data_IF_765883632349
#
_entry.id   IF_765883632349
#
_cell.length_a   1.000
_cell.length_b   1.000
_cell.length_c   1.000
_cell.angle_alpha   90.00
_cell.angle_beta   90.00
_cell.angle_gamma   90.00
#
_symmetry.space_group_name_H-M   'P 1'
#
loop_
_entity.id
_entity.type
_entity.pdbx_description
1 polymer ?
#
# COMPACT_ATOMS: atom_id res chain seq x y z
N UNK A 1 31.29 21.13 -3.60
CA UNK A 1 30.09 20.88 -2.56
C UNK A 1 29.08 20.01 -3.76
N UNK A 2 28.37 19.25 -3.53
CA UNK A 2 27.40 19.29 -4.68
C UNK A 2 26.39 20.55 -4.18
N UNK A 3 26.01 20.14 -5.82
CA UNK A 3 24.73 21.54 -5.87
C UNK A 3 23.20 21.11 -5.62
N UNK A 4 22.95 21.56 -4.96
CA UNK A 4 21.09 21.20 -4.41
C UNK A 4 20.56 22.43 -4.70
N UNK A 5 20.33 23.23 -5.58
CA UNK A 5 19.58 24.39 -6.25
C UNK A 5 18.56 24.10 -7.14
N UNK A 6 18.61 22.32 -7.73
CA UNK A 6 18.05 21.87 -8.66
C UNK A 6 16.41 21.47 -7.45
N UNK A 7 16.82 21.27 -6.37
CA UNK A 7 16.17 20.52 -5.42
C UNK A 7 15.09 21.49 -4.92
N UNK A 8 14.12 22.43 -5.69
CA UNK A 8 13.31 23.36 -4.99
C UNK A 8 12.07 23.25 -5.41
N UNK A 9 11.17 23.84 -4.45
CA UNK A 9 9.79 24.27 -5.21
C UNK A 9 8.71 23.60 -5.00
N UNK A 10 9.14 21.83 -4.52
CA UNK A 10 8.20 20.48 -4.30
C UNK A 10 7.28 20.79 -2.99
N UNK A 11 7.50 21.44 -1.85
CA UNK A 11 6.95 21.71 -1.07
C UNK A 11 6.04 22.95 -1.36
N UNK A 12 6.57 24.08 -2.00
CA UNK A 12 5.02 24.98 -2.28
C UNK A 12 4.59 24.70 -3.20
N UNK A 13 4.75 23.81 -4.30
CA UNK A 13 3.72 22.84 -4.81
C UNK A 13 2.71 22.02 -3.89
N UNK A 14 3.25 21.05 -3.30
CA UNK A 14 2.00 20.26 -2.68
C UNK A 14 1.41 20.97 -1.84
N UNK A 15 1.84 22.07 -0.61
CA UNK A 15 1.05 22.25 -0.32
C UNK A 15 -0.27 23.32 -0.40
N UNK A 16 0.15 24.11 -1.94
CA UNK A 16 -0.58 25.17 -2.82
C UNK A 16 -1.74 23.56 -3.15
N UNK A 17 -1.22 22.83 -3.88
CA UNK A 17 -2.06 21.56 -4.47
C UNK A 17 -2.86 20.97 -3.30
N UNK A 18 -2.59 21.08 -2.32
CA UNK A 18 -3.44 20.50 -0.80
C UNK A 18 -4.38 21.47 -0.45
N UNK A 19 -4.12 22.80 -0.46
CA UNK A 19 -5.06 24.13 0.45
C UNK A 19 -6.07 24.14 -0.91
N UNK A 20 -6.21 24.08 -2.16
CA UNK A 20 -6.38 24.37 -3.20
C UNK A 20 -7.79 23.39 -3.99
N UNK A 21 -7.07 21.96 -4.15
CA UNK A 21 -7.65 21.00 -4.23
C UNK A 21 -9.26 20.84 -3.55
N UNK A 22 -10.41 20.78 -4.79
CA UNK A 22 -11.69 20.50 -4.54
C UNK A 22 -12.10 19.28 -4.95
N UNK A 23 -14.05 19.10 -4.96
CA UNK A 23 -14.16 18.06 -5.47
C UNK A 23 -14.42 18.19 -6.77
N UNK A 24 -14.75 19.48 -7.27
CA UNK A 24 -14.65 18.95 -8.52
C UNK A 24 -13.98 19.42 -9.79
N UNK A 25 -12.59 19.22 -9.34
CA UNK A 25 -11.46 18.98 -9.94
C UNK A 25 -11.67 17.61 -9.98
N UNK A 26 -11.78 16.49 -9.25
CA UNK A 26 -11.76 15.08 -9.18
C UNK A 26 -12.43 14.35 -10.67
N UNK A 27 -11.91 14.14 -11.58
CA UNK A 27 -12.45 13.63 -12.86
C UNK A 27 -13.60 12.79 -12.35
N UNK A 28 -14.64 11.69 -13.50
CA UNK A 28 -15.21 10.42 -12.98
C UNK A 28 -14.27 9.58 -12.77
N UNK A 29 -13.38 9.52 -13.72
CA UNK A 29 -11.99 8.17 -13.59
C UNK A 29 -11.51 8.19 -12.44
N UNK A 30 -11.14 9.59 -11.60
CA UNK A 30 -10.48 9.98 -10.24
C UNK A 30 -11.58 9.43 -9.31
N UNK A 31 -12.54 9.89 -9.13
CA UNK A 31 -13.22 9.43 -8.80
C UNK A 31 -13.84 7.21 -8.64
N UNK A 32 -13.82 7.03 -9.83
CA UNK A 32 -13.91 5.93 -9.92
C UNK A 32 -12.86 4.97 -8.75
N UNK A 33 -11.16 5.40 -9.50
CA UNK A 33 -10.48 4.90 -9.14
C UNK A 33 -10.04 4.98 -7.48
N UNK A 34 -10.51 6.19 -7.36
CA UNK A 34 -10.49 6.42 -5.67
C UNK A 34 -11.00 6.01 -4.89
N UNK A 35 -12.92 4.96 -5.33
CA UNK A 35 -13.27 3.90 -4.73
C UNK A 35 -12.98 2.84 -4.87
N UNK A 36 -12.00 2.58 -5.55
CA UNK A 36 -11.57 0.89 -5.70
C UNK A 36 -10.42 1.11 -4.84
N UNK A 37 -9.39 2.56 -4.77
CA UNK A 37 -8.48 2.16 -3.73
C UNK A 37 -9.02 1.69 -2.59
N UNK A 38 -10.35 3.14 -2.33
CA UNK A 38 -10.80 2.55 -0.96
C UNK A 38 -11.03 1.64 -0.29
N UNK A 39 -11.84 1.06 -1.30
CA UNK A 39 -12.73 -0.83 -1.25
C UNK A 39 -11.33 -1.59 -0.92
N UNK A 40 -10.17 -1.24 -1.53
CA UNK A 40 -9.09 -2.84 -1.40
C UNK A 40 -8.66 -1.88 -0.01
N UNK A 41 -8.32 -0.97 0.36
CA UNK A 41 -7.98 -0.60 1.54
C UNK A 41 -8.40 -0.61 2.70
N UNK A 42 -9.78 -0.89 2.47
CA UNK A 42 -10.67 -1.26 3.91
C UNK A 42 -10.50 -2.71 3.92
N UNK A 43 -10.60 -3.39 2.58
CA UNK A 43 -10.08 -4.57 2.70
C UNK A 43 -9.15 -5.54 3.23
N UNK A 44 -8.13 -5.10 2.83
CA UNK A 44 -6.82 -5.18 3.39
C UNK A 44 -6.35 -5.29 5.47
N UNK A 45 -7.48 -4.13 5.27
CA UNK A 45 -7.12 -3.49 6.95
C UNK A 45 -7.74 -4.70 7.65
N UNK A 46 -9.45 -5.11 7.07
CA UNK A 46 -9.78 -5.84 8.11
C UNK A 46 -9.04 -7.17 7.90
N UNK A 47 -8.81 -7.75 6.78
CA UNK A 47 -7.76 -9.11 7.01
C UNK A 47 -6.08 -8.63 7.43
N UNK A 48 -5.86 -7.68 7.69
CA UNK A 48 -4.67 -7.22 8.80
C UNK A 48 -4.86 -7.40 9.88
N UNK A 49 -6.18 -6.80 10.48
CA UNK A 49 -6.17 -6.90 12.14
C UNK A 49 -6.32 -8.09 12.68
N UNK A 50 -5.95 -9.20 12.41
CA UNK A 50 -5.63 -10.35 12.56
C UNK A 50 -4.27 -10.58 12.51
N UNK A 51 -3.34 -10.04 11.59
CA UNK A 51 -2.43 -10.88 12.12
C UNK A 51 -1.55 -10.65 12.48
N UNK A 52 -0.05 -11.05 12.73
CA UNK A 52 1.16 -10.43 13.52
C UNK A 52 1.14 -9.15 14.17
N UNK A 53 1.73 -8.84 14.68
CA UNK A 53 1.63 -7.94 15.62
C UNK A 53 0.57 -6.76 15.78
N UNK A 54 -0.46 -7.33 15.77
CA UNK A 54 -1.38 -6.41 15.77
C UNK A 54 -2.16 -6.49 16.90
N UNK A 55 -2.21 -7.85 17.75
CA UNK A 55 -2.60 -7.98 19.46
C UNK A 55 -1.10 -6.81 20.02
N UNK A 56 -0.11 -7.27 20.16
CA UNK A 56 0.50 -6.33 20.42
C UNK A 56 0.52 -4.97 20.66
N UNK A 57 0.80 -4.67 19.47
CA UNK A 57 -0.30 -3.14 18.79
C UNK A 57 -1.50 -2.77 19.77
N UNK A 58 -2.22 -3.37 19.93
CA UNK A 58 -3.37 -3.13 20.49
C UNK A 58 -3.19 -2.53 22.03
N UNK A 59 -2.87 -3.96 22.44
CA UNK A 59 -2.27 -3.49 24.20
C UNK A 59 -1.19 -2.41 24.23
N UNK A 60 -0.06 -2.14 23.48
CA UNK A 60 0.12 -0.61 23.18
C UNK A 60 -1.06 0.79 23.24
N UNK A 61 -1.38 0.28 22.48
CA UNK A 61 -2.30 1.86 22.13
C UNK A 61 -3.47 1.62 23.51
N UNK A 62 -4.06 0.55 24.16
CA UNK A 62 -4.77 0.75 25.18
C UNK A 62 -4.41 1.00 26.50
N UNK A 63 -3.37 1.15 26.23
CA UNK A 63 -1.77 1.85 27.66
C UNK A 63 -1.81 3.20 27.38
N UNK A 64 -1.70 3.59 26.46
CA UNK A 64 -1.36 5.41 25.98
C UNK A 64 -2.99 6.11 26.61
N UNK A 65 -4.08 5.77 26.75
CA UNK A 65 -5.32 6.32 27.23
C UNK A 65 -5.42 7.96 25.72
N UNK A 66 -6.25 8.86 26.48
CA UNK A 66 -6.47 10.06 25.99
C UNK A 66 -7.98 10.12 25.25
N UNK A 67 -8.06 11.37 24.21
CA UNK A 67 -9.19 11.54 23.89
C UNK A 67 -9.69 10.86 23.16
N UNK A 68 -11.13 10.49 22.98
CA UNK A 68 -12.09 9.70 22.92
C UNK A 68 -12.56 10.34 20.99
N UNK A 69 -10.92 10.76 20.45
CA UNK A 69 -11.55 11.20 18.80
C UNK A 69 -12.07 10.54 17.88
N UNK A 70 -11.69 9.12 17.42
CA UNK A 70 -11.58 8.29 16.50
C UNK A 70 -11.94 6.70 16.97
N UNK A 71 -12.79 6.22 16.18
CA UNK A 71 -13.33 4.50 16.22
C UNK A 71 -11.61 4.12 15.84
N UNK A 72 -11.74 2.64 16.86
CA UNK A 72 -10.36 2.16 16.34
C UNK A 72 -11.54 0.57 15.16
N UNK A 73 -10.56 0.21 14.38
CA UNK A 73 -11.31 -0.23 13.01
C UNK A 73 -11.41 -2.08 14.09
N UNK A 74 -12.10 -2.39 14.00
CA UNK A 74 -12.42 -4.20 14.72
C UNK A 74 -13.48 -4.20 16.25
N UNK A 75 -13.55 -2.81 17.15
CA UNK A 75 -13.67 -2.79 18.29
C UNK A 75 -15.19 -2.16 18.32
N UNK A 76 -16.04 -2.42 18.80
CA UNK A 76 -17.69 -1.59 18.99
C UNK A 76 -17.19 -0.54 20.14
N UNK A 77 -17.64 0.66 19.38
CA UNK A 77 -17.62 1.44 20.90
C UNK A 77 -16.41 2.23 21.39
N UNK A 78 -15.36 1.28 21.00
CA UNK A 78 -14.04 1.61 21.40
C UNK A 78 -13.33 3.11 20.71
N UNK A 79 -12.98 3.95 21.27
CA UNK A 79 -12.17 5.17 20.68
C UNK A 79 -10.98 5.97 20.99
N UNK A 80 -9.92 5.99 20.38
CA UNK A 80 -8.48 6.35 21.14
C UNK A 80 -8.51 7.68 20.21
N UNK A 81 -7.72 8.66 20.77
CA UNK A 81 -6.69 9.60 20.47
C UNK A 81 -6.54 9.28 18.87
N UNK A 82 -7.23 10.54 17.57
CA UNK A 82 -6.59 10.32 16.52
C UNK A 82 -5.33 9.59 15.51
N UNK A 83 -4.58 10.25 16.20
CA UNK A 83 -3.30 9.50 15.78
C UNK A 83 -2.99 8.30 16.12
N UNK A 84 -3.53 7.52 17.40
CA UNK A 84 -3.10 6.35 17.58
C UNK A 84 -4.26 5.44 16.56
N UNK A 85 -5.55 6.11 16.40
CA UNK A 85 -6.66 5.04 15.39
C UNK A 85 -6.06 4.93 14.04
N UNK A 86 -5.39 6.25 13.54
CA UNK A 86 -3.89 6.40 12.41
C UNK A 86 -2.89 5.10 12.11
N UNK A 87 -2.29 5.09 13.43
CA UNK A 87 -1.80 3.93 13.52
C UNK A 87 -1.74 2.37 13.39
N UNK A 88 -2.90 2.42 14.32
CA UNK A 88 -3.47 0.86 14.05
C UNK A 88 -3.85 0.69 12.97
N UNK A 89 -4.95 1.63 12.56
CA UNK A 89 -5.86 1.85 10.91
C UNK A 89 -4.50 1.37 9.61
N UNK A 90 -3.40 2.27 9.85
CA UNK A 90 -2.15 1.80 8.79
C UNK A 90 -1.79 0.41 8.76
N UNK A 91 -1.31 0.16 10.01
CA UNK A 91 -0.45 -0.86 10.26
C UNK A 91 -1.28 -2.02 9.79
N UNK A 92 -2.84 -2.07 9.81
CA UNK A 92 -3.73 -3.01 9.73
C UNK A 92 -3.28 -3.47 8.09
N UNK A 93 -3.72 -2.55 7.55
CA UNK A 93 -4.20 -2.02 6.23
C UNK A 93 -2.80 -2.55 5.48
N UNK A 94 -1.49 -2.56 5.85
CA UNK A 94 -0.32 -2.87 5.41
C UNK A 94 0.16 -4.46 6.05
N UNK A 95 -0.53 -5.00 6.78
CA UNK A 95 0.16 -6.04 7.48
C UNK A 95 0.36 -7.60 6.75
N UNK A 96 -0.84 -7.68 5.70
CA UNK A 96 -0.87 -8.76 4.37
C UNK A 96 0.15 -8.40 3.51
N UNK A 97 0.98 -7.41 3.46
CA UNK A 97 1.07 -7.15 2.13
C UNK A 97 0.71 -7.01 0.97
N UNK A 98 -0.63 -6.83 0.86
CA UNK A 98 -1.66 -6.91 0.12
C UNK A 98 -2.79 -5.64 -0.46
N UNK A 99 -2.37 -4.34 -0.13
CA UNK A 99 -2.19 -3.46 -0.34
C UNK A 99 -1.65 -2.99 -1.60
N UNK A 100 -2.18 -2.02 -2.57
CA UNK A 100 -1.77 -1.51 -3.97
C UNK A 100 -0.52 -1.10 -3.98
N UNK A 101 0.22 -0.58 -5.18
CA UNK A 101 1.67 -0.37 -5.34
C UNK A 101 1.50 0.55 -6.59
N UNK A 102 1.82 2.07 -6.27
CA UNK A 102 2.76 2.84 -7.32
C UNK A 102 3.44 2.21 -7.87
N UNK A 103 3.37 2.55 -9.20
CA UNK A 103 3.90 2.45 -10.37
C UNK A 103 4.87 3.51 -11.32
N UNK A 104 6.13 3.73 -11.44
CA UNK A 104 6.72 4.25 -12.14
C UNK A 104 6.90 3.77 -13.89
N UNK A 105 6.91 4.67 -14.53
CA UNK A 105 6.61 4.52 -16.17
C UNK A 105 8.01 5.78 -16.36
N UNK A 106 8.68 5.24 -17.73
CA UNK A 106 9.77 5.85 -17.89
C UNK A 106 10.78 5.45 -18.10
N UNK A 107 11.58 5.44 -19.21
CA UNK A 107 12.90 5.07 -19.66
C UNK A 107 14.08 5.11 -18.61
N UNK A 108 14.42 3.84 -18.16
CA UNK A 108 15.49 3.75 -16.78
C UNK A 108 14.60 3.75 -15.56
N UNK A 109 13.23 4.25 -15.27
CA UNK A 109 12.46 4.30 -14.01
C UNK A 109 12.69 2.29 -13.66
N UNK A 110 13.09 1.72 -12.60
CA UNK A 110 12.43 0.52 -11.99
C UNK A 110 10.76 0.36 -11.77
N UNK A 111 10.64 -0.75 -12.26
CA UNK A 111 8.95 -0.51 -11.91
C UNK A 111 8.68 -1.22 -10.81
N UNK A 112 7.57 -0.97 -10.00
CA UNK A 112 7.13 -1.38 -8.96
C UNK A 112 7.96 -0.67 -7.85
N UNK A 113 8.36 0.05 -7.58
CA UNK A 113 9.72 0.24 -6.23
C UNK A 113 9.51 1.80 -5.86
N UNK A 114 8.19 1.87 -6.17
CA UNK A 114 8.21 3.53 -5.40
C UNK A 114 7.22 3.59 -4.13
N UNK A 115 6.11 3.20 -3.59
CA UNK A 115 5.28 3.08 -2.32
C UNK A 115 4.17 2.13 -2.42
N UNK A 116 3.37 2.64 -1.44
CA UNK A 116 2.36 1.50 -1.23
C UNK A 116 1.33 2.96 -0.84
N UNK A 117 0.38 3.29 -1.69
CA UNK A 117 0.17 5.33 -1.83
C UNK A 117 -1.43 5.30 -1.14
N UNK A 118 -2.18 4.02 -0.98
CA UNK A 118 -3.63 4.22 -0.49
C UNK A 118 -3.53 4.22 0.72
N UNK A 119 -2.99 3.19 1.53
CA UNK A 119 -3.12 3.31 3.34
C UNK A 119 -2.26 4.61 3.99
N UNK A 120 -1.69 4.84 4.03
CA UNK A 120 -1.23 6.32 4.69
C UNK A 120 -2.49 7.73 4.64
N UNK A 121 -2.70 7.86 3.38
CA UNK A 121 -3.81 8.96 3.52
C UNK A 121 -5.04 8.36 3.35
N UNK A 122 -5.32 7.43 3.49
CA UNK A 122 -6.84 6.49 3.76
C UNK A 122 -7.07 6.53 5.05
N UNK A 123 -5.85 6.23 5.63
CA UNK A 123 -5.96 5.94 7.56
C UNK A 123 -6.14 7.82 8.00
N UNK A 124 -5.59 8.64 7.45
CA UNK A 124 -5.70 9.87 8.06
C UNK A 124 -6.96 10.39 7.59
N UNK A 125 -7.31 10.20 6.68
CA UNK A 125 -8.28 10.78 6.21
C UNK A 125 -9.51 10.20 7.23
N UNK A 126 -9.51 9.06 7.29
CA UNK A 126 -10.53 8.54 7.63
C UNK A 126 -10.83 8.82 9.12
N UNK A 127 -9.49 8.77 10.03
CA UNK A 127 -9.53 8.87 11.46
C UNK A 127 -9.84 10.56 11.55
N UNK A 128 -9.31 11.29 10.79
CA UNK A 128 -9.22 12.34 11.14
C UNK A 128 -11.11 13.44 10.70
N UNK A 129 -11.51 12.78 9.79
CA UNK A 129 -13.36 12.94 9.88
C UNK A 129 -13.95 12.84 10.85
N UNK A 130 -13.85 11.89 11.72
CA UNK A 130 -14.23 11.47 12.57
C UNK A 130 -13.90 12.37 13.81
N UNK A 131 -12.27 12.68 13.85
CA UNK A 131 -12.12 13.93 14.83
C UNK A 131 -13.05 15.41 14.50
N UNK A 132 -13.01 15.38 13.50
CA UNK A 132 -13.58 16.86 13.00
C UNK A 132 -15.01 16.94 13.35
N UNK A 133 -15.41 15.59 12.67
CA UNK A 133 -17.08 15.50 13.21
C UNK A 133 -17.41 15.56 14.92
N UNK A 134 -16.50 14.79 15.73
CA UNK A 134 -16.52 14.54 17.10
C UNK A 134 -16.22 16.31 17.65
N UNK A 135 -15.46 17.26 16.86
CA UNK A 135 -15.07 18.78 17.63
C UNK A 135 -16.01 19.66 17.27
N UNK A 136 -16.87 19.74 16.09
CA UNK A 136 -17.88 20.38 14.83
C UNK A 136 -19.38 19.97 15.29
N UNK A 137 -19.99 18.75 15.76
CA UNK A 137 -21.08 18.17 15.87
C UNK A 137 -21.61 17.81 14.83
N UNK A 138 -20.98 18.15 13.60
CA UNK A 138 -21.40 18.18 12.19
C UNK A 138 -20.71 16.64 11.43
N UNK A 139 -21.42 15.96 10.88
CA UNK A 139 -21.07 14.72 10.64
C UNK A 139 -20.41 15.70 9.14
N UNK A 140 -19.14 14.43 8.90
CA UNK A 140 -18.94 15.00 7.81
C UNK A 140 -18.66 13.98 6.30
N UNK A 141 -18.85 14.86 5.31
CA UNK A 141 -19.61 13.99 3.67
C UNK A 141 -18.34 13.31 3.03
N UNK A 142 -18.90 12.30 2.43
CA UNK A 142 -18.12 11.43 1.51
C UNK A 142 -17.11 11.71 0.67
N UNK A 143 -17.70 13.46 -0.52
CA UNK A 143 -17.13 14.92 -1.05
C UNK A 143 -15.82 14.82 0.08
N UNK A 144 -15.42 15.44 1.14
CA UNK A 144 -14.56 15.66 1.96
C UNK A 144 -13.70 14.49 2.19
N UNK A 145 -14.18 13.61 2.35
CA UNK A 145 -13.52 12.21 2.39
C UNK A 145 -12.88 12.07 1.39
N UNK A 146 -13.44 12.32 -0.08
CA UNK A 146 -12.50 11.83 -1.06
C UNK A 146 -11.76 12.61 -1.21
N UNK A 147 -12.04 13.94 -1.35
CA UNK A 147 -10.99 14.78 -1.84
C UNK A 147 -9.70 14.49 -0.66
N UNK A 148 -9.75 14.97 0.67
CA UNK A 148 -8.52 14.65 1.33
C UNK A 148 -7.90 13.23 1.19
N UNK A 149 -8.44 12.04 1.08
CA UNK A 149 -7.75 10.94 0.80
C UNK A 149 -6.60 11.34 -1.19
N UNK A 150 -7.46 11.98 -1.77
CA UNK A 150 -7.05 11.90 -3.29
C UNK A 150 -5.80 13.01 -2.94
N UNK A 151 -6.10 13.75 -2.24
CA UNK A 151 -5.08 14.81 -1.79
C UNK A 151 -3.50 14.52 -1.47
N UNK A 152 -3.61 13.65 -0.19
CA UNK A 152 -2.75 12.46 0.11
C UNK A 152 -2.15 11.77 -0.39
N UNK A 153 -3.09 10.47 -1.27
CA UNK A 153 -2.65 10.18 -2.33
C UNK A 153 -1.63 10.89 -3.20
N UNK A 154 -2.24 11.84 -4.14
CA UNK A 154 -1.19 12.83 -5.05
C UNK A 154 0.23 13.15 -4.33
N UNK A 155 0.02 14.24 -3.05
CA UNK A 155 1.28 14.40 -2.59
C UNK A 155 2.47 13.06 -2.40
N UNK A 156 1.65 11.97 -1.59
CA UNK A 156 2.56 10.68 -1.28
C UNK A 156 3.60 10.11 -2.94
N UNK A 157 2.25 9.86 -3.96
CA UNK A 157 2.99 9.87 -5.22
C UNK A 157 3.77 10.49 -5.53
N UNK A 158 3.40 11.72 -5.99
CA UNK A 158 4.56 12.95 -6.58
C UNK A 158 5.54 13.11 -5.72
N UNK A 159 6.10 12.82 -4.38
CA UNK A 159 7.17 12.66 -3.47
C UNK A 159 8.15 11.47 -3.72
N UNK A 160 6.96 10.65 -3.92
CA UNK A 160 7.90 9.33 -4.47
C UNK A 160 8.53 9.25 -5.57
N UNK A 161 7.92 9.72 -6.60
CA UNK A 161 8.25 9.66 -7.98
C UNK A 161 9.37 10.88 -8.22
N UNK A 162 9.90 11.77 -7.28
CA UNK A 162 10.86 12.81 -7.19
C UNK A 162 11.60 12.08 -6.66
N UNK A 163 11.75 11.09 -5.55
CA UNK A 163 12.94 10.93 -4.60
C UNK A 163 13.84 9.24 -5.18
N UNK A 164 12.60 8.66 -6.01
CA UNK A 164 12.90 7.82 -6.29
C UNK A 164 13.53 7.29 -7.58
N UNK A 165 14.44 6.48 -8.03
CA UNK A 165 14.83 5.24 -7.27
C UNK A 165 15.83 5.00 -5.95
N UNK A 166 16.64 6.25 -5.87
CA UNK A 166 17.59 6.51 -4.77
C UNK A 166 17.30 5.97 -3.71
N UNK A 167 16.42 6.79 -3.07
CA UNK A 167 15.27 6.56 -1.83
C UNK A 167 15.42 5.42 -1.20
N UNK A 168 14.89 4.21 -2.33
CA UNK A 168 14.83 3.01 -2.11
C UNK A 168 15.73 2.25 -2.17
N UNK A 169 17.00 2.54 -2.96
CA UNK A 169 18.12 2.00 -3.30
C UNK A 169 19.25 2.03 -1.72
N UNK A 170 18.63 2.97 -1.23
CA UNK A 170 19.57 3.57 0.10
C UNK A 170 19.10 2.66 1.29
N UNK A 171 17.90 2.09 1.11
CA UNK A 171 17.54 1.19 1.94
C UNK A 171 16.63 1.99 2.72
N UNK A 172 15.72 2.75 2.48
CA UNK A 172 14.09 3.17 3.24
C UNK A 172 13.09 2.40 2.41
N UNK A 173 12.31 2.39 3.38
CA UNK A 173 10.87 1.59 3.51
C UNK A 173 9.97 2.89 2.75
N UNK A 174 9.99 3.08 1.51
CA UNK A 174 9.13 4.24 0.82
C UNK A 174 7.52 4.69 1.43
N UNK A 175 6.90 3.21 1.81
CA UNK A 175 5.58 3.87 2.38
C UNK A 175 5.85 3.88 3.57
N UNK A 176 6.96 3.79 4.36
CA UNK A 176 6.55 4.42 5.94
C UNK A 176 7.36 6.01 6.20
N UNK A 177 8.19 6.53 4.84
CA UNK A 177 8.37 7.96 4.62
C UNK A 177 7.93 8.56 4.27
N UNK A 178 7.60 8.41 2.68
CA UNK A 178 7.02 9.01 2.24
C UNK A 178 5.41 9.29 2.40
N UNK A 179 4.89 8.19 3.02
CA UNK A 179 3.91 7.71 3.34
C UNK A 179 3.07 8.93 4.69
N UNK A 180 4.32 9.35 5.19
CA UNK A 180 3.80 10.33 6.51
C UNK A 180 3.73 11.48 5.86
N UNK A 181 4.20 12.02 4.21
CA UNK A 181 3.71 12.98 3.61
C UNK A 181 2.23 12.98 3.17
N UNK A 182 2.06 11.79 2.59
CA UNK A 182 0.78 11.17 1.88
C UNK A 182 -0.52 11.72 3.49
N UNK A 183 0.07 10.96 4.79
CA UNK A 183 -0.78 11.31 5.55
C UNK A 183 -0.63 12.57 6.04
N UNK A 184 0.08 13.33 5.99
CA UNK A 184 -0.21 14.97 6.72
C UNK A 184 -0.77 15.63 6.13
N UNK A 185 -0.75 15.24 4.13
CA UNK A 185 -1.24 16.06 3.27
C UNK A 185 -3.26 15.45 3.38
N UNK A 186 -3.35 14.56 3.64
CA UNK A 186 -4.83 14.18 3.83
C UNK A 186 -5.37 14.98 5.24
N UNK A 187 -4.67 15.05 6.19
CA UNK A 187 -4.88 15.28 7.68
C UNK A 187 -4.90 16.81 7.21
N UNK A 188 -4.45 17.45 6.81
CA UNK A 188 -4.21 19.22 6.23
C UNK A 188 -5.61 19.04 5.67
N UNK A 189 -5.63 18.29 4.42
CA UNK A 189 -7.30 18.75 3.55
C UNK A 189 -8.56 18.84 4.57
N UNK A 190 -8.21 17.37 5.68
CA UNK A 190 -9.14 17.08 5.88
C UNK A 190 -9.93 18.23 7.68
N UNK A 191 -8.51 18.94 7.97
CA UNK A 191 -8.86 19.59 8.53
C UNK A 191 -8.72 21.37 8.76
N UNK A 192 -9.17 21.11 6.75
CA UNK A 192 -9.24 22.79 6.33
C UNK A 192 -8.23 23.60 6.83
N UNK A 193 -6.65 23.39 6.39
CA UNK A 193 -5.68 23.97 7.30
C UNK A 193 -5.22 24.67 5.27
N UNK A 194 -4.67 25.96 5.65
CA UNK A 194 -4.05 26.84 4.24
C UNK A 194 -3.07 26.63 3.81
N UNK A 195 -2.29 26.86 2.61
CA UNK A 195 -1.13 26.78 1.68
C UNK A 195 -0.01 26.75 3.16
N UNK A 196 0.20 27.56 3.73
CA UNK A 196 1.37 27.84 4.82
C UNK A 196 1.25 27.06 5.70
N UNK A 197 -0.20 26.81 6.28
CA UNK A 197 0.15 25.56 7.36
C UNK A 197 0.33 24.30 7.27
N UNK A 198 -0.31 24.16 5.42
CA UNK A 198 0.01 22.63 4.85
C UNK A 198 1.50 22.67 4.85
N UNK A 199 2.33 23.47 3.90
CA UNK A 199 3.35 23.43 3.87
C UNK A 199 4.77 23.54 5.46
N UNK A 200 4.04 23.74 6.51
CA UNK A 200 4.38 23.62 7.41
C UNK A 200 4.21 22.27 8.13
N UNK A 201 3.00 21.61 8.06
CA UNK A 201 2.94 20.09 8.19
C UNK A 201 3.41 19.14 7.47
N UNK A 202 3.65 19.53 5.98
CA UNK A 202 4.97 18.86 5.19
C UNK A 202 6.31 19.05 5.81
N UNK A 203 6.42 19.78 6.18
CA UNK A 203 8.13 20.38 7.46
C UNK A 203 7.90 19.55 8.04
N UNK A 204 6.99 19.71 8.84
CA UNK A 204 7.09 18.45 10.28
C UNK A 204 7.11 16.76 10.14
N UNK A 205 6.30 16.54 9.16
CA UNK A 205 6.22 15.05 8.63
C UNK A 205 7.86 15.06 8.31
N UNK A 206 8.41 15.62 7.32
CA UNK A 206 9.99 15.61 6.88
C UNK A 206 11.07 15.02 8.05
N UNK A 207 10.76 15.72 9.52
CA UNK A 207 11.58 15.44 10.79
C UNK A 207 10.97 14.08 11.19
N UNK A 208 9.78 13.39 11.16
CA UNK A 208 9.01 12.01 11.33
C UNK A 208 9.30 11.74 10.36
N UNK A 209 9.44 11.34 9.10
CA UNK A 209 9.50 10.29 8.18
C UNK A 209 10.80 9.31 8.41
N UNK A 210 10.12 8.13 8.85
CA UNK A 210 11.10 7.12 9.08
C UNK A 210 10.97 5.69 8.46
N UNK A 211 11.71 4.67 8.28
CA UNK A 211 11.75 3.07 8.01
C UNK A 211 12.45 2.66 7.29
N UNK A 212 13.14 1.62 7.58
CA UNK A 212 13.89 1.23 7.20
C UNK A 212 13.85 -0.75 6.47
N UNK A 213 14.47 -0.65 5.11
CA UNK A 213 13.94 -1.59 4.57
C UNK A 213 14.46 -3.23 5.19
N UNK A 214 15.52 -2.98 5.86
CA UNK A 214 16.28 -3.79 6.81
C UNK A 214 14.74 -4.98 7.64
N UNK A 215 13.98 -4.22 8.23
CA UNK A 215 12.45 -4.88 8.63
C UNK A 215 11.86 -5.72 7.91
N UNK A 216 12.05 -5.87 6.60
CA UNK A 216 11.00 -6.81 5.65
C UNK A 216 11.12 -7.74 6.19
N UNK A 217 9.77 -8.44 6.14
CA UNK A 217 9.80 -10.44 6.81
C UNK A 217 9.65 -10.11 8.15
N UNK A 218 9.32 -8.92 8.87
CA UNK A 218 8.94 -8.81 10.41
C UNK A 218 7.64 -8.15 10.29
N UNK A 219 6.93 -8.04 12.04
CA UNK A 219 6.13 -6.77 12.54
C UNK A 219 6.92 -5.53 11.81
N UNK A 220 8.00 -5.52 12.25
CA UNK A 220 8.17 -3.84 11.42
C UNK A 220 8.19 -3.21 10.40
N UNK A 221 7.91 -3.81 9.08
CA UNK A 221 7.40 -3.48 7.69
C UNK A 221 5.41 -2.73 7.81
N UNK A 222 5.15 -3.54 7.95
CA UNK A 222 3.36 -3.10 8.80
C UNK A 222 3.47 -2.28 9.64
N UNK A 223 4.01 -1.81 10.98
CA UNK A 223 4.14 -0.55 11.64
C UNK A 223 4.98 0.19 10.81
N UNK A 224 5.66 0.75 9.81
CA UNK A 224 6.23 1.56 9.30
C UNK A 224 5.02 2.31 8.95
N UNK A 225 4.32 1.96 8.36
CA UNK A 225 3.10 2.74 7.54
C UNK A 225 1.88 3.10 8.45
N UNK A 226 1.47 2.08 9.59
CA UNK A 226 1.05 2.86 10.74
C UNK A 226 1.72 4.12 11.03
N UNK A 227 2.95 4.06 11.36
CA UNK A 227 3.84 5.17 12.19
C UNK A 227 3.48 6.60 10.88
N UNK A 228 3.61 5.85 9.34
CA UNK A 228 3.18 7.11 8.25
C UNK A 228 1.70 7.84 8.96
N UNK A 229 1.17 7.00 9.15
CA UNK A 229 -0.44 7.45 8.74
C UNK A 229 -0.62 8.54 10.57
N UNK A 230 -0.06 8.60 11.27
CA UNK A 230 -0.05 8.50 12.59
C UNK A 230 0.94 9.73 13.16
N UNK A 231 2.14 10.00 12.27
CA UNK A 231 2.71 10.61 12.36
C UNK A 231 2.26 12.02 11.00
N UNK A 232 1.98 11.78 10.19
CA UNK A 232 1.09 12.60 9.71
C UNK A 232 0.18 13.29 10.08
N UNK A 233 -1.47 12.36 10.84
CA UNK A 233 -2.00 12.66 11.51
C UNK A 233 -1.68 13.94 12.77
N UNK A 234 -0.13 13.65 13.30
CA UNK A 234 0.07 14.60 14.43
C UNK A 234 1.17 15.65 13.64
N UNK A 235 1.55 15.53 12.70
CA UNK A 235 1.84 16.95 12.37
C UNK A 235 1.03 18.11 11.72
N UNK A 236 -0.22 17.32 11.03
CA UNK A 236 -1.02 18.01 11.07
C UNK A 236 -2.15 18.64 12.02
N UNK A 237 -1.99 17.85 13.01
CA UNK A 237 -2.62 18.55 14.15
C UNK A 237 -2.07 19.52 15.04
N UNK A 238 -0.80 18.94 15.42
CA UNK A 238 0.32 20.28 15.86
C UNK A 238 0.56 21.19 15.18
N UNK A 239 0.70 21.56 13.47
CA UNK A 239 0.41 22.70 13.18
C UNK A 239 -1.00 23.72 13.62
N UNK A 240 -1.74 22.96 13.43
CA UNK A 240 -3.34 23.55 13.49
C UNK A 240 -3.44 24.12 15.01
N UNK A 241 -2.97 23.61 16.42
CA UNK A 241 -2.60 23.95 17.31
C UNK A 241 -1.17 25.19 17.24
N UNK A 242 -0.58 25.95 16.11
CA UNK A 242 0.16 26.91 15.71
C UNK A 242 1.90 26.15 16.16
N UNK A 243 2.15 25.53 15.98
CA UNK A 243 3.17 24.52 16.16
C UNK A 243 4.07 24.68 14.84
N UNK A 244 5.15 25.52 15.04
CA UNK A 244 6.03 26.33 13.49
C UNK A 244 6.79 25.11 13.03
N UNK A 245 7.02 25.19 11.91
CA UNK A 245 8.20 24.40 11.47
C UNK A 245 8.61 24.95 9.35
N UNK A 246 9.53 24.68 9.08
CA UNK A 246 10.10 25.07 7.91
C UNK A 246 8.90 25.15 6.90
N UNK A 247 8.80 25.99 6.06
CA UNK A 247 7.67 25.93 4.94
C UNK A 247 8.63 25.41 3.66
N UNK A 248 9.79 24.88 3.48
CA UNK A 248 10.35 24.20 2.22
C UNK A 248 11.29 23.38 2.95
N UNK A 249 10.75 22.27 3.99
CA UNK A 249 11.38 21.37 3.98
C UNK A 249 11.74 20.21 3.24
N UNK A 250 11.32 19.89 2.66
CA UNK A 250 11.51 19.06 1.44
C UNK A 250 12.52 19.30 0.24
N UNK A 251 12.76 20.55 0.52
CA UNK A 251 13.69 22.00 -0.79
C UNK A 251 15.04 21.97 -0.21
N UNK A 252 15.63 22.33 -1.14
CA UNK A 252 17.32 22.75 -0.58
C UNK A 252 17.93 21.64 -0.11
N UNK A 253 19.42 22.55 -0.14
CA UNK A 253 21.12 21.38 0.95
C UNK A 253 20.13 20.85 2.06
N UNK A 254 19.13 21.07 2.67
CA UNK A 254 19.07 20.65 4.39
C UNK A 254 17.59 19.57 4.09
N UNK A 255 16.95 19.62 3.18
CA UNK A 255 15.75 19.48 2.62
C UNK A 255 15.81 17.72 2.71
N UNK A 256 14.61 17.38 3.04
CA UNK A 256 14.21 16.05 3.06
C UNK A 256 14.61 15.41 1.77
N UNK A 257 15.00 15.96 0.45
CA UNK A 257 15.17 15.43 -0.82
C UNK A 257 16.65 15.31 -0.90
N UNK A 258 17.37 16.17 -0.42
CA UNK A 258 19.17 16.07 -0.53
C UNK A 258 19.48 14.94 0.74
N UNK A 259 18.37 14.52 1.77
CA UNK A 259 19.35 13.99 2.68
C UNK A 259 18.71 12.67 2.07
N UNK A 260 17.61 12.72 1.79
CA UNK A 260 17.16 10.82 1.98
C UNK A 260 17.05 10.54 0.71
N UNK A 261 17.52 11.20 -0.50
CA UNK A 261 17.46 10.54 -1.68
C UNK A 261 17.73 11.71 -2.76
N UNK A 262 19.32 11.93 -2.31
CA UNK A 262 20.20 13.44 -3.45
C UNK A 262 20.03 12.84 -4.74
N UNK A 263 19.59 12.09 -5.45
CA UNK A 263 19.42 11.81 -6.42
C UNK A 263 18.25 11.56 -7.24
N UNK A 264 17.38 13.24 -6.27
CA UNK A 264 15.88 12.87 -7.09
C UNK A 264 15.63 14.06 -7.48
N UNK A 265 14.08 14.36 -8.23
CA UNK A 265 14.07 15.95 -9.57
C UNK A 265 13.04 15.71 -8.78
N UNK A 266 12.54 16.82 -8.47
CA UNK A 266 11.41 17.64 -7.87
C UNK A 266 10.72 18.18 -9.20
N UNK A 267 11.78 18.46 -10.62
CA UNK A 267 11.04 18.72 -11.84
C UNK A 267 10.32 18.42 -12.48
N UNK A 268 10.04 16.82 -12.30
CA UNK A 268 9.52 15.91 -12.81
C UNK A 268 8.04 15.80 -12.24
N UNK A 269 7.96 16.58 -10.93
CA UNK A 269 6.48 16.84 -10.76
C UNK A 269 5.78 17.84 -10.04
N UNK A 270 6.57 18.92 -9.68
CA UNK A 270 6.15 20.09 -9.22
C UNK A 270 5.31 20.77 -10.03
N UNK A 271 5.03 21.06 -11.31
CA UNK A 271 3.89 21.21 -12.10
C UNK A 271 3.09 20.55 -12.70
N UNK A 272 3.07 19.21 -11.96
CA UNK A 272 2.08 17.66 -12.09
C UNK A 272 0.74 17.51 -11.26
N UNK A 273 0.65 18.17 -9.90
CA UNK A 273 -0.02 17.88 -9.11
C UNK A 273 -1.74 17.91 -9.27
N UNK A 274 -2.05 16.75 -9.88
CA UNK A 274 -3.86 16.31 -9.80
C UNK A 274 -3.73 16.59 -11.86
N UNK A 275 -2.62 17.05 -12.60
CA UNK A 275 -2.40 16.77 -14.06
C UNK A 275 -2.02 15.98 -14.82
N UNK A 276 -2.11 14.68 -15.04
CA UNK A 276 -3.71 13.93 -14.13
C UNK A 276 -2.79 13.25 -13.23
N UNK A 277 -3.92 13.14 -11.81
CA UNK A 277 -3.72 12.58 -11.00
C UNK A 277 -2.91 10.98 -11.25
N UNK A 278 -2.14 11.04 -10.20
CA UNK A 278 -0.79 9.90 -10.47
C UNK A 278 -1.81 8.45 -10.11
N UNK A 279 -3.38 8.51 -9.63
CA UNK A 279 -4.19 7.14 -9.94
C UNK A 279 -4.46 6.66 -10.92
N UNK A 280 -4.81 7.68 -11.92
CA UNK A 280 -5.33 7.59 -13.13
C UNK A 280 -3.72 7.24 -14.01
N UNK A 281 -2.72 7.90 -14.23
CA UNK A 281 -1.49 7.80 -14.96
C UNK A 281 -0.32 8.27 -14.18
N UNK A 282 0.78 7.80 -13.67
CA UNK A 282 0.81 5.78 -14.46
C UNK A 282 -0.18 4.72 -14.23
N UNK A 283 -0.47 5.17 -12.83
CA UNK A 283 -1.74 4.31 -12.08
C UNK A 283 -1.39 3.79 -11.08
N UNK A 284 -1.96 2.75 -10.47
CA UNK A 284 -2.26 2.15 -8.97
C UNK A 284 -1.62 0.73 -9.50
N UNK A 285 -1.28 0.04 -9.24
CA UNK A 285 -1.26 -1.92 -9.21
C UNK A 285 -2.21 -2.79 -8.01
N UNK A 286 -3.55 -2.88 -8.11
CA UNK A 286 -4.27 -3.04 -7.07
C UNK A 286 -3.75 -4.83 -6.98
N UNK A 287 -3.31 -4.88 -5.72
CA UNK A 287 -2.81 -6.74 -5.96
C UNK A 287 -3.81 -7.96 -5.72
N UNK A 288 -3.52 -8.49 -6.62
CA UNK A 288 -4.31 -9.51 -6.74
C UNK A 288 -3.85 -10.89 -5.57
N UNK A 289 -2.95 -10.93 -4.97
CA UNK A 289 -2.05 -11.76 -3.93
C UNK A 289 -1.46 -11.07 -2.85
N UNK A 290 -1.37 -11.47 -1.39
CA UNK A 290 -0.88 -10.99 0.41
C UNK A 290 0.82 -11.16 -0.22
N UNK A 291 1.30 -10.68 -1.37
CA UNK A 291 2.98 -10.67 -1.20
C UNK A 291 3.32 -9.48 -2.33
N UNK A 292 4.87 -9.42 -1.82
CA UNK A 292 5.48 -8.40 -2.93
C UNK A 292 5.08 -8.25 -4.77
N UNK A 293 4.61 -7.45 -4.96
CA UNK A 293 4.02 -7.34 -6.62
C UNK A 293 4.87 -7.79 -7.30
N UNK A 294 6.79 -7.87 -7.27
CA UNK A 294 7.18 -8.69 -8.28
C UNK A 294 6.85 -10.00 -8.50
N UNK A 295 6.34 -10.66 -7.37
CA UNK A 295 5.87 -12.37 -7.31
C UNK A 295 4.92 -12.65 -8.43
N UNK A 296 3.98 -11.34 -8.40
CA UNK A 296 2.45 -12.04 -8.93
C UNK A 296 2.29 -12.25 -11.01
N UNK A 297 3.54 -11.95 -11.37
CA UNK A 297 3.41 -12.10 -13.28
C UNK A 297 3.43 -13.36 -12.78
N UNK A 298 4.84 -14.14 -11.73
CA UNK A 298 5.43 -15.45 -11.81
C UNK A 298 3.88 -16.46 -11.24
N UNK A 299 3.41 -16.32 -10.39
CA UNK A 299 2.33 -16.64 -9.72
C UNK A 299 1.01 -16.90 -10.90
N UNK A 300 0.74 -15.63 -11.59
CA UNK A 300 -0.32 -16.28 -12.41
C UNK A 300 0.35 -16.93 -13.83
N UNK A 301 1.55 -16.43 -13.97
CA UNK A 301 1.66 -17.35 -15.19
C UNK A 301 1.97 -18.98 -15.05
N UNK A 302 2.08 -19.51 -13.39
CA UNK A 302 2.08 -21.02 -12.83
C UNK A 302 0.84 -21.61 -12.99
N UNK A 303 -0.37 -20.33 -12.83
CA UNK A 303 -1.57 -20.70 -12.44
C UNK A 303 -2.09 -20.90 -13.69
N UNK A 304 -1.98 -19.99 -14.68
CA UNK A 304 -2.62 -20.47 -15.96
C UNK A 304 -1.56 -21.78 -16.85
N UNK A 305 -0.26 -21.73 -16.62
CA UNK A 305 0.25 -22.74 -17.01
C UNK A 305 -0.41 -24.45 -16.37
N UNK A 306 -0.79 -24.45 -15.37
CA UNK A 306 -1.61 -25.55 -14.89
C UNK A 306 -2.76 -25.52 -15.16
N UNK A 307 -3.50 -24.87 -15.37
CA UNK A 307 -4.65 -24.79 -15.89
C UNK A 307 -4.98 -25.41 -17.27
N UNK A 308 -3.96 -24.76 -18.15
CA UNK A 308 -3.63 -25.05 -19.75
C UNK A 308 -3.61 -26.31 -20.04
N UNK A 309 -2.46 -26.84 -19.04
CA UNK A 309 -1.93 -28.42 -19.35
C UNK A 309 -2.98 -29.11 -18.75
N UNK A 310 -3.26 -28.54 -17.69
CA UNK A 310 -4.42 -29.83 -16.69
C UNK A 310 -3.48 -30.44 -15.91
N UNK A 311 -2.15 -29.70 -15.31
CA UNK A 311 -1.66 -30.05 -14.18
C UNK A 311 -2.29 -30.08 -12.96
N UNK A 312 -2.10 -31.07 -11.97
CA UNK A 312 -2.37 -31.03 -10.79
C UNK A 312 -0.88 -31.59 -9.84
N UNK A 313 -1.20 -31.14 -8.55
CA UNK A 313 0.18 -31.12 -7.76
C UNK A 313 0.88 -32.30 -7.43
N UNK A 314 0.19 -33.15 -7.69
CA UNK A 314 0.87 -34.93 -7.77
C UNK A 314 1.85 -34.66 -9.06
N UNK A 315 1.24 -34.27 -9.97
CA UNK A 315 2.17 -34.08 -11.41
C UNK A 315 3.40 -33.42 -11.63
N UNK A 316 3.52 -32.47 -10.42
CA UNK A 316 4.97 -31.61 -10.84
C UNK A 316 5.74 -32.62 -9.81
N UNK A 317 7.01 -32.59 -10.65
CA UNK A 317 8.48 -33.20 -9.97
C UNK A 317 9.05 -31.86 -9.98
N UNK A 318 9.20 -30.68 -10.47
CA UNK A 318 10.35 -29.61 -10.35
C UNK A 318 9.79 -28.50 -10.95
N UNK A 319 9.95 -27.21 -10.72
CA UNK A 319 9.35 -25.88 -10.90
C UNK A 319 10.69 -25.10 -10.84
N UNK A 320 10.57 -24.28 -12.28
CA UNK A 320 12.05 -23.45 -12.21
C UNK A 320 11.49 -22.09 -12.69
N UNK A 321 11.86 -20.79 -11.71
CA UNK A 321 11.71 -19.62 -12.02
C UNK A 321 12.98 -19.05 -12.35
N UNK A 322 12.87 -18.48 -13.71
CA UNK A 322 14.10 -17.42 -13.55
C UNK A 322 13.41 -16.39 -13.83
N UNK A 323 14.14 -15.79 -13.91
CA UNK A 323 14.27 -13.88 -13.92
C UNK A 323 15.15 -13.06 -13.34
N UNK A 324 15.12 -11.95 -13.68
CA UNK A 324 16.33 -10.67 -13.13
C UNK A 324 16.60 -10.29 -11.88
N UNK A 325 17.24 -9.38 -12.14
CA UNK A 325 17.72 -9.33 -10.25
C UNK A 325 16.85 -8.46 -9.83
N UNK A 326 16.08 -7.66 -10.43
CA UNK A 326 14.90 -6.70 -9.76
C UNK A 326 14.02 -7.52 -9.51
N UNK A 327 13.80 -8.96 -9.66
CA UNK A 327 12.84 -9.71 -9.24
C UNK A 327 12.87 -10.06 -8.48
N UNK A 328 14.50 -10.95 -8.06
CA UNK A 328 14.88 -11.73 -7.38
C UNK A 328 15.51 -11.02 -6.10
N UNK A 329 16.00 -9.94 -6.31
CA UNK A 329 16.39 -9.45 -5.05
C UNK A 329 15.79 -8.90 -3.72
N UNK A 330 14.66 -8.75 -4.16
CA UNK A 330 13.06 -8.12 -3.03
C UNK A 330 13.36 -9.12 -2.52
N UNK A 331 13.20 -11.21 -2.73
CA UNK A 331 12.62 -11.94 -2.34
C UNK A 331 13.66 -12.79 -1.55
N UNK A 332 13.39 -12.69 -0.36
CA UNK A 332 14.89 -12.90 0.33
C UNK A 332 14.69 -14.58 1.00
N UNK A 333 13.35 -15.12 1.02
CA UNK A 333 13.54 -16.71 1.74
C UNK A 333 13.33 -17.34 0.79
N UNK A 334 14.38 -18.72 1.11
CA UNK A 334 14.24 -19.46 0.09
C UNK A 334 13.38 -20.88 0.51
N UNK A 335 13.18 -21.03 1.63
CA UNK A 335 11.83 -22.25 2.08
C UNK A 335 11.62 -21.10 3.61
N UNK A 336 10.07 -20.28 3.27
CA UNK A 336 9.75 -20.31 4.12
C UNK A 336 8.75 -21.25 4.89
N UNK A 337 9.01 -20.30 6.51
CA UNK A 337 8.30 -21.29 7.56
C UNK A 337 7.66 -20.63 8.41
N UNK A 338 7.34 -19.42 8.00
CA UNK A 338 6.44 -18.85 8.71
C UNK A 338 5.61 -17.49 8.02
N UNK A 339 4.03 -17.74 7.89
CA UNK A 339 3.49 -16.05 7.37
C UNK A 339 4.18 -14.99 6.66
N UNK A 340 5.36 -14.59 7.82
CA UNK A 340 5.53 -12.96 7.43
C UNK A 340 6.99 -13.83 6.33
N UNK A 341 7.61 -14.47 6.32
CA UNK A 341 8.51 -14.75 5.46
C UNK A 341 7.92 -15.37 4.06
N UNK A 342 6.65 -15.98 3.67
CA UNK A 342 6.17 -16.64 2.80
C UNK A 342 5.52 -14.90 2.32
N UNK A 343 5.49 -14.73 2.61
CA UNK A 343 5.19 -12.83 2.13
C UNK A 343 6.12 -12.53 0.97
N UNK A 344 8.01 -13.18 0.92
CA UNK A 344 9.13 -12.92 0.50
C UNK A 344 9.43 -14.25 0.08
N UNK A 345 8.83 -14.79 -0.17
CA UNK A 345 9.24 -16.41 -1.15
C UNK A 345 8.69 -17.20 -2.26
N UNK A 346 9.48 -17.27 -3.05
CA UNK A 346 8.87 -17.70 -4.26
C UNK A 346 8.51 -18.59 -4.09
N UNK A 347 9.19 -19.81 -3.43
CA UNK A 347 9.18 -21.33 -3.25
C UNK A 347 7.79 -21.48 -2.54
N UNK A 348 7.61 -20.74 -0.99
CA UNK A 348 6.11 -20.79 -0.90
C UNK A 348 4.86 -20.16 -1.72
N UNK A 349 5.02 -18.96 -2.53
CA UNK A 349 4.05 -18.23 -2.95
C UNK A 349 3.65 -18.99 -4.33
N UNK A 350 4.63 -19.75 -4.72
CA UNK A 350 4.36 -21.29 -6.06
C UNK A 350 3.43 -22.03 -5.66
N UNK A 351 4.05 -22.58 -4.25
CA UNK A 351 3.46 -23.91 -3.84
C UNK A 351 2.23 -23.47 -3.56
N UNK A 352 1.81 -22.50 -2.92
CA UNK A 352 0.32 -22.50 -2.80
C UNK A 352 -0.31 -21.87 -3.84
N UNK A 353 -0.02 -21.41 -4.66
CA UNK A 353 -0.77 -21.46 -6.07
C UNK A 353 -0.66 -23.05 -6.75
N UNK A 354 0.18 -24.06 -6.02
CA UNK A 354 0.25 -25.19 -7.08
C UNK A 354 -0.67 -26.21 -6.39
N UNK A 355 -1.16 -25.94 -5.09
CA UNK A 355 -1.29 -27.20 -3.96
C UNK A 355 -3.04 -26.29 -3.10
N UNK A 356 -3.49 -24.98 -3.70
CA UNK A 356 -5.16 -24.70 -3.25
C UNK A 356 -5.25 -23.65 -5.05
N UNK A 357 -4.29 -23.67 -5.87
CA UNK A 357 -5.04 -23.53 -7.33
C UNK A 357 -4.93 -21.12 -6.86
N UNK A 358 -4.64 -20.87 -5.90
CA UNK A 358 -4.71 -19.73 -5.14
C UNK A 358 -4.15 -19.48 -3.87
N UNK A 359 -3.48 -18.25 -4.06
CA UNK A 359 -2.66 -17.77 -2.63
C UNK A 359 -3.29 -16.18 -1.75
N UNK A 360 -4.67 -16.21 -0.79
CA UNK A 360 -5.41 -15.61 -0.17
C UNK A 360 -5.23 -15.32 1.21
N UNK A 361 -6.16 -14.82 2.28
CA UNK A 361 -5.52 -14.96 3.58
C UNK A 361 -6.08 -16.15 3.94
N UNK A 362 -6.62 -17.55 3.46
CA UNK A 362 -6.65 -18.75 4.25
C UNK A 362 -5.28 -19.46 3.87
N UNK A 363 -4.28 -19.10 2.77
CA UNK A 363 -2.87 -19.64 2.55
C UNK A 363 -2.02 -18.83 3.16
N UNK A 364 -2.39 -17.74 3.29
CA UNK A 364 -1.07 -16.66 4.33
C UNK A 364 -1.43 -16.68 5.60
N UNK A 365 -1.00 -18.00 6.08
CA UNK A 365 -0.85 -19.06 7.95
C UNK A 365 0.17 -19.57 7.54
N UNK A 366 0.93 -19.25 9.65
CA UNK A 366 1.60 -20.27 9.71
C UNK A 366 1.52 -22.21 9.59
N UNK A 367 0.10 -22.42 9.69
CA UNK A 367 -0.20 -23.94 9.66
C UNK A 367 -0.12 -24.23 8.15
N UNK A 368 -0.67 -23.46 7.01
CA UNK A 368 -0.58 -23.97 5.88
C UNK A 368 1.02 -23.55 5.22
N UNK A 369 1.79 -22.44 5.55
CA UNK A 369 3.13 -22.49 5.01
C UNK A 369 3.88 -23.79 5.70
N UNK A 370 3.89 -24.14 7.04
CA UNK A 370 4.67 -25.25 7.84
C UNK A 370 3.89 -26.33 7.70
N UNK A 371 2.95 -26.66 6.75
CA UNK A 371 2.28 -28.18 6.63
C UNK A 371 3.54 -29.08 5.76
N UNK A 372 3.43 -30.33 5.48
CA UNK A 372 3.84 -31.26 5.23
C UNK A 372 3.52 -31.21 3.76
N UNK A 373 3.15 -31.27 2.92
CA UNK A 373 2.72 -30.79 1.50
C UNK A 373 3.18 -29.28 1.51
N UNK A 374 2.66 -28.35 1.76
CA UNK A 374 3.85 -27.09 1.20
C UNK A 374 5.70 -27.13 1.53
N UNK A 375 5.57 -27.51 2.71
CA UNK A 375 7.41 -27.82 2.71
C UNK A 375 7.90 -28.72 1.88
N UNK A 376 7.44 -29.63 1.35
CA UNK A 376 7.32 -30.89 0.30
C UNK A 376 7.44 -30.04 -0.85
N UNK A 377 6.70 -29.16 -1.45
CA UNK A 377 6.32 -28.62 -2.38
C UNK A 377 7.44 -27.07 -2.65
N UNK A 378 7.39 -26.54 -1.47
CA UNK A 378 8.68 -25.78 -1.64
C UNK A 378 9.94 -26.09 -2.34
N UNK A 379 10.56 -28.09 -1.18
CA UNK A 379 11.33 -28.23 -2.14
C UNK A 379 12.02 -28.08 -3.52
N UNK A 380 10.74 -28.26 -4.38
CA UNK A 380 10.86 -28.83 -6.05
C UNK A 380 10.87 -27.51 -6.16
N UNK A 381 10.66 -26.08 -6.00
CA UNK A 381 10.40 -25.06 -6.53
C UNK A 381 12.01 -24.35 -6.41
N UNK A 382 12.83 -23.84 -7.64
CA UNK A 382 14.04 -23.53 -7.36
C UNK A 382 14.15 -21.70 -8.16
N UNK A 383 15.26 -21.45 -8.29
CA UNK A 383 14.87 -19.82 -8.59
C UNK A 383 16.17 -19.28 -9.15
N UNK A 384 16.08 -19.23 -10.56
CA UNK A 384 17.43 -18.94 -11.35
C UNK A 384 17.49 -17.27 -11.76
N UNK A 385 18.59 -16.75 -11.76
CA UNK A 385 19.50 -15.41 -12.09
C UNK A 385 19.16 -15.82 -13.94
N UNK A 386 18.55 -15.09 -14.69
CA UNK A 386 18.91 -14.98 -15.67
C UNK A 386 19.27 -13.72 -16.31
N UNK A 387 20.39 -13.79 -17.40
CA UNK A 387 20.91 -12.93 -17.96
C UNK A 387 20.04 -12.25 -18.94
N UNK A 388 19.88 -13.15 -19.86
CA UNK A 388 19.00 -12.54 -21.22
C UNK A 388 17.75 -11.71 -20.62
N UNK A 389 16.95 -12.08 -19.35
CA UNK A 389 15.94 -11.62 -18.92
C UNK A 389 16.71 -10.39 -17.92
N UNK A 390 17.25 -10.22 -17.13
CA UNK A 390 18.45 -9.08 -16.86
C UNK A 390 18.62 -7.91 -17.51
N UNK A 391 18.65 -8.34 -19.35
CA UNK A 391 19.25 -7.48 -20.28
C UNK A 391 17.96 -6.62 -20.85
N UNK A 392 16.93 -7.13 -20.53
CA UNK A 392 15.50 -6.83 -21.29
C UNK A 392 15.52 -5.28 -20.36
N UNK A 393 16.08 -5.44 -19.00
CA UNK A 393 15.92 -3.94 -18.77
C UNK A 393 14.82 -4.08 -16.92
N UNK A 394 14.70 -3.17 -16.42
CA UNK A 394 13.71 -3.08 -15.07
C UNK A 394 12.85 -2.22 -15.10
N UNK A 395 12.11 -1.95 -16.67
CA UNK A 395 11.03 -0.85 -16.47
C UNK A 395 9.85 -1.91 -16.39
N UNK A 396 9.71 -3.20 -16.32
CA UNK A 396 8.70 -4.26 -16.41
C UNK A 396 9.10 -5.23 -15.46
N UNK A 397 7.77 -5.97 -15.06
CA UNK A 397 8.30 -7.49 -14.13
C UNK A 397 8.09 -8.53 -14.75
N UNK A 398 9.77 -8.94 -15.08
CA UNK A 398 9.96 -10.15 -16.56
C UNK A 398 10.29 -11.16 -15.75
N UNK A 399 10.05 -12.46 -15.81
CA UNK A 399 9.91 -13.85 -15.47
C UNK A 399 9.35 -15.20 -16.20
N UNK A 400 9.91 -15.92 -16.47
CA UNK A 400 9.58 -17.36 -17.04
C UNK A 400 9.67 -18.64 -15.87
N UNK A 401 8.24 -19.32 -16.04
CA UNK A 401 8.03 -20.46 -14.95
C UNK A 401 8.22 -21.56 -16.35
N UNK A 402 8.86 -22.98 -15.61
CA UNK A 402 9.18 -23.95 -16.48
C UNK A 402 8.87 -25.01 -15.24
N UNK A 403 7.56 -25.84 -15.96
CA UNK A 403 7.36 -26.87 -15.34
C UNK A 403 7.99 -28.35 -15.76
N UNK A 404 8.30 -28.80 -14.86
CA UNK A 404 8.80 -30.68 -15.19
C UNK A 404 7.86 -31.41 -14.60
N UNK A 405 7.26 -32.73 -14.82
CA UNK A 405 6.27 -33.34 -14.36
C UNK A 405 6.94 -34.60 -13.92
N UNK A 406 6.12 -35.45 -12.85
CA UNK A 406 6.73 -36.76 -12.62
C UNK A 406 7.29 -37.76 -13.77
N UNK A 407 6.40 -37.51 -15.12
CA UNK A 407 6.70 -38.21 -16.38
C UNK A 407 7.38 -38.02 -17.00
N UNK A 408 8.08 -36.72 -16.93
CA UNK A 408 9.35 -36.12 -17.54
C UNK A 408 8.80 -35.42 -18.97
N UNK A 409 7.69 -34.63 -19.03
CA UNK A 409 7.03 -33.87 -19.97
C UNK A 409 7.44 -32.31 -19.50
N UNK A 410 7.54 -31.40 -20.07
CA UNK A 410 8.53 -30.37 -19.96
C UNK A 410 7.25 -29.15 -20.38
N UNK A 411 6.70 -28.02 -19.65
CA UNK A 411 6.45 -26.71 -20.00
C UNK A 411 6.75 -25.32 -19.74
N UNK A 412 6.38 -24.23 -20.47
CA UNK A 412 6.75 -23.23 -19.70
C UNK A 412 5.91 -22.42 -20.45
N UNK A 413 6.28 -21.19 -19.55
CA UNK A 413 4.94 -20.15 -19.75
C UNK A 413 5.94 -18.98 -19.24
N UNK A 414 6.36 -17.27 -20.18
CA UNK A 414 6.58 -16.31 -19.83
C UNK A 414 5.48 -16.05 -18.96
N UNK A 415 5.44 -14.56 -17.91
CA UNK A 415 4.99 -14.07 -17.06
C UNK A 415 4.12 -12.75 -18.26
N UNK A 416 3.41 -12.64 -18.18
CA UNK A 416 2.92 -11.25 -18.75
C UNK A 416 3.62 -9.71 -18.25
N UNK A 417 3.74 -9.31 -18.90
CA UNK A 417 4.21 -8.04 -18.35
C UNK A 417 3.11 -6.86 -17.83
N UNK A 418 1.62 -7.07 -18.74
CA UNK A 418 0.74 -6.45 -18.15
C UNK A 418 0.13 -7.43 -17.12
N UNK A 419 0.68 -7.92 -15.77
CA UNK A 419 0.30 -8.53 -15.17
C UNK A 419 -1.44 -8.06 -14.45
N UNK A 420 -2.25 -9.52 -13.86
CA UNK A 420 -3.14 -8.51 -13.24
C UNK A 420 -3.18 -7.73 -11.49
N UNK A 421 -4.23 -7.17 -12.04
CA UNK A 421 -3.85 -6.17 -11.02
C UNK A 421 -3.30 -4.87 -11.43
N UNK A 422 -2.53 -4.96 -12.55
CA UNK A 422 -1.63 -3.42 -12.52
C UNK A 422 -2.94 -2.60 -13.90
N UNK A 423 -2.77 -1.42 -13.50
CA UNK A 423 -3.40 -0.44 -14.21
C UNK A 423 -3.83 -0.66 -16.12
N UNK A 424 -2.98 -1.35 -16.67
CA UNK A 424 -3.35 -2.19 -17.95
C UNK A 424 -3.85 -3.31 -17.96
N UNK A 425 -4.00 -3.62 -17.09
CA UNK A 425 -4.89 -5.41 -16.68
C UNK A 425 -5.50 -5.55 -15.14
N UNK A 426 -6.43 -4.34 -14.88
CA UNK A 426 -6.80 -4.46 -13.40
C UNK A 426 -8.07 -5.41 -13.28
N UNK A 427 -8.01 -5.92 -12.08
CA UNK A 427 -9.08 -6.30 -11.34
C UNK A 427 -10.27 -5.86 -11.95
N UNK A 428 -11.31 -6.29 -12.52
CA UNK A 428 -12.90 -6.57 -12.39
C UNK A 428 -13.62 -6.00 -10.69
N UNK A 429 -14.48 -4.87 -10.90
CA UNK A 429 -15.31 -5.00 -9.59
C UNK A 429 -15.21 -5.85 -8.89
N UNK A 430 -15.81 -6.91 -9.66
CA UNK A 430 -16.03 -8.77 -8.92
C UNK A 430 -14.69 -8.93 -8.33
N UNK A 431 -13.50 -9.05 -9.07
CA UNK A 431 -12.52 -9.33 -8.49
C UNK A 431 -12.10 -9.16 -7.19
N UNK A 432 -12.37 -7.29 -7.14
CA UNK A 432 -12.18 -6.97 -5.97
C UNK A 432 -13.12 -6.96 -4.68
N UNK A 433 -14.33 -6.80 -4.69
CA UNK A 433 -15.38 -7.40 -3.46
C UNK A 433 -14.91 -8.97 -3.13
N UNK A 434 -14.71 -9.89 -4.71
CA UNK A 434 -14.14 -11.44 -3.72
C UNK A 434 -12.71 -11.31 -2.71
N UNK A 435 -11.71 -10.16 -3.74
CA UNK A 435 -10.42 -9.79 -2.40
C UNK A 435 -11.14 -9.02 -1.22
N UNK A 436 -12.02 -8.75 -1.19
CA UNK A 436 -12.81 -7.99 0.35
C UNK A 436 -13.27 -9.05 1.04
N UNK A 437 -14.34 -10.03 0.16
CA UNK A 437 -14.81 -11.17 0.98
C UNK A 437 -13.73 -12.04 1.72
N UNK A 438 -12.37 -12.50 0.79
CA UNK A 438 -11.73 -12.93 1.37
C UNK A 438 -10.81 -12.62 2.10
N UNK A 439 -10.48 -11.37 2.66
CA UNK A 439 -9.92 -10.76 3.63
C UNK A 439 -10.75 -10.24 4.95
N UNK A 440 -12.20 -10.38 5.05
CA UNK A 440 -13.26 -9.63 5.62
C UNK A 440 -13.61 -11.64 6.41
N UNK A 441 -13.59 -12.44 5.34
CA UNK A 441 -13.64 -13.78 6.42
C UNK A 441 -13.51 -14.06 7.61
N UNK A 442 -14.14 -14.33 8.33
CA UNK A 442 -14.20 -14.84 9.64
C UNK A 442 -14.42 -13.32 10.24
N UNK A 443 -14.60 -12.52 10.14
CA UNK A 443 -14.69 -11.17 10.54
C UNK A 443 -15.86 -10.64 10.49
N UNK A 444 -17.04 -10.35 9.15
CA UNK A 444 -18.12 -10.29 9.07
C UNK A 444 -18.75 -10.82 7.82
N UNK A 445 -20.72 -10.83 8.04
CA UNK A 445 -21.09 -11.85 7.14
C UNK A 445 -21.50 -11.26 5.92
N UNK A 446 -22.11 -11.94 5.12
CA UNK A 446 -22.17 -11.09 3.74
C UNK A 446 -23.06 -9.79 3.81
N UNK A 447 -23.94 -10.02 4.42
CA UNK A 447 -25.00 -8.40 4.97
C UNK A 447 -23.80 -7.41 5.24
N UNK A 448 -23.26 -7.58 5.89
CA UNK A 448 -21.85 -6.60 5.97
C UNK A 448 -20.90 -6.00 5.11
N UNK A 449 -20.55 -7.27 4.46
CA UNK A 449 -19.67 -6.72 3.44
C UNK A 449 -20.95 -6.28 1.99
N UNK A 450 -21.66 -6.72 1.76
CA UNK A 450 -22.59 -5.75 1.14
C UNK A 450 -23.08 -4.30 1.34
N UNK A 451 -23.35 -4.32 2.48
CA UNK A 451 -23.44 -2.61 3.32
C UNK A 451 -22.54 -1.68 2.94
N UNK A 452 -20.63 -2.40 3.37
CA UNK A 452 -19.71 -1.92 2.70
C UNK A 452 -19.74 -1.60 1.72
N UNK A 453 -19.84 -2.28 0.30
CA UNK A 453 -20.01 -2.28 -1.13
C UNK A 453 -20.54 -0.93 -1.63
N UNK A 454 -21.83 -1.29 -1.12
CA UNK A 454 -22.92 -0.17 -1.24
C UNK A 454 -22.52 1.69 -0.73
N UNK A 455 -21.93 1.16 0.70
CA UNK A 455 -21.15 2.13 0.93
C UNK A 455 -19.82 3.36 0.03
N UNK A 456 -19.61 2.43 0.24
CA UNK A 456 -17.99 2.66 -0.37
C UNK A 456 -18.28 3.15 -2.13
N UNK A 457 -19.10 2.06 -2.95
CA UNK A 457 -19.36 2.50 -4.50
C UNK A 457 -19.75 3.81 -4.56
N UNK A 458 -20.81 4.50 -3.28
CA UNK A 458 -21.53 5.46 -3.57
C UNK A 458 -20.81 6.77 -2.59
N UNK A 459 -19.64 6.98 -2.49
CA UNK A 459 -19.08 6.98 -1.26
C UNK A 459 -19.54 9.01 -1.02
N UNK A 460 -19.11 8.93 -2.37
CA UNK A 460 -19.59 10.90 -2.90
C UNK A 460 -21.08 11.00 -2.17
N UNK A 461 -21.52 9.72 -2.42
CA UNK A 461 -23.65 10.83 -1.85
C UNK A 461 -23.79 10.71 -0.51
N UNK A 462 -22.11 9.90 0.57
CA UNK A 462 -22.94 9.73 1.87
C UNK A 462 -22.88 11.30 2.40
N UNK A 463 -24.01 11.42 3.36
CA UNK A 463 -23.56 12.84 3.77
C UNK A 463 -23.16 12.77 5.32
N UNK A 464 -22.69 11.17 5.54
CA UNK A 464 -22.10 10.73 7.17
C UNK A 464 -20.99 10.03 7.07
N UNK A 465 -19.73 9.75 6.80
CA UNK A 465 -19.25 8.62 6.30
C UNK A 465 -18.93 7.94 7.62
N UNK A 466 -18.94 7.99 8.70
CA UNK A 466 -19.29 7.86 10.12
C UNK A 466 -20.18 6.38 10.06
N UNK A 467 -20.52 6.12 8.82
CA UNK A 467 -21.74 4.69 8.34
C UNK A 467 -20.99 3.64 7.94
N UNK A 468 -19.60 4.16 7.39
CA UNK A 468 -18.25 3.54 6.71
C UNK A 468 -17.85 2.36 8.85
N UNK A 469 -17.72 2.88 9.54
CA UNK A 469 -16.97 2.56 10.64
C UNK A 469 -18.06 1.71 11.64
N UNK A 470 -19.17 1.92 11.26
CA UNK A 470 -21.08 0.80 11.66
C UNK A 470 -20.54 -0.23 11.42
N UNK A 471 -19.76 -0.43 9.60
CA UNK A 471 -20.09 -1.56 9.23
C UNK A 471 -18.55 -2.43 9.53
N UNK A 472 -17.43 -1.32 9.79
CA UNK A 472 -16.16 -1.39 10.05
C UNK A 472 -15.92 -2.35 11.62
N UNK A 473 -17.17 -2.88 12.68
CA UNK A 473 -16.39 -3.11 13.62
C UNK A 473 -17.46 -4.61 14.19
N UNK A 474 -16.27 -5.40 14.03
CA UNK A 474 -17.26 -6.65 14.49
C UNK A 474 -16.60 -7.81 16.25
N UNK A 475 -16.20 -6.94 16.77
CA UNK A 475 -15.77 -7.56 17.66
C UNK A 475 -16.66 -6.31 19.45
N UNK A 476 -16.90 -6.94 20.02
CA UNK A 476 -18.41 -6.56 21.01
C UNK A 476 -17.60 -6.81 22.18
#
# INVERSE_FOLDING_TARGET
MADFDHLTGLTAAASRFVAQVAYEDLTPEDLRLARRCAMDGLAVSLGGSEQHGMAPLLAYIDRQGGAADAPILGRKGAKVPAHLAALWFGTAGHAMDWDDTQLAEGPGRPYGLLMHPTMPPLAAALVTSQLVAAETGAPVGGRALITAFCAGFEVGCKVAEAINPDHYMRGFHTSGTIGTFAAAAAASKMLGLDEEQSARALGLAASMAAGVRANFGTMGKPFHVGRAAENGVTAALLVREGFSANTEALDGRWGYLAIAGPGGDPSLVRDRFGKPFTMVSPGVSIKPYPSGVLTHPSMDALKFLMAEEGLKPEDIAHVMLSAGSNVLGPIRFTLARTELEGKFSFQFLLSAIILAGRCGKAEMTDAFVSSEACQTMQGRIETRFDQAIEDMGWDRIRSKVEVTTQDGRRFERWADENYRGSPHNPLSDAELENKFRDCAAGLLDEAACQRLFDQVWSLETQADVSVLWDSLVWRG
#
